data_IF_137148577098
#
_entry.id   IF_137148577098
#
_cell.length_a   1.000
_cell.length_b   1.000
_cell.length_c   1.000
_cell.angle_alpha   90.00
_cell.angle_beta   90.00
_cell.angle_gamma   90.00
#
_symmetry.space_group_name_H-M   'P 1'
#
loop_
_entity.id
_entity.type
_entity.pdbx_description
1 polymer ?
#
# COMPACT_ATOMS: atom_id res chain seq x y z
N UNK A 1 -1.55 -9.42 -4.13
CA UNK A 1 -0.58 -10.07 -4.12
C UNK A 1 0.20 -9.09 -4.24
N UNK A 2 0.57 -8.20 -5.34
CA UNK A 2 1.60 -7.09 -5.60
C UNK A 2 1.99 -6.32 -4.51
N UNK A 3 0.85 -5.61 -3.92
CA UNK A 3 1.41 -4.74 -2.94
C UNK A 3 1.66 -5.29 -1.30
N UNK A 4 1.05 -6.45 -1.50
CA UNK A 4 1.71 -7.61 -0.03
C UNK A 4 2.88 -7.78 -0.08
N UNK A 5 3.68 -7.92 -1.61
CA UNK A 5 5.15 -8.75 -1.48
C UNK A 5 6.03 -7.36 -1.44
N UNK A 6 5.55 -6.29 -2.25
CA UNK A 6 6.41 -4.70 -2.28
C UNK A 6 6.47 -4.36 -0.86
N UNK A 7 5.31 -4.03 0.06
CA UNK A 7 4.97 -3.60 1.18
C UNK A 7 5.20 -4.24 2.40
N UNK A 8 5.75 -5.83 2.51
CA UNK A 8 5.74 -6.32 3.71
C UNK A 8 6.76 -5.51 4.54
N UNK A 9 8.17 -4.67 4.02
CA UNK A 9 8.64 -4.21 4.91
C UNK A 9 8.55 -3.18 5.38
N UNK A 10 7.11 -2.28 4.90
CA UNK A 10 6.13 -1.13 5.30
C UNK A 10 5.17 -1.33 6.40
N UNK A 11 5.27 -2.59 6.60
CA UNK A 11 3.91 -3.11 7.66
C UNK A 11 2.90 -2.78 6.81
N UNK A 12 2.54 -2.89 5.67
CA UNK A 12 1.29 -3.53 4.67
C UNK A 12 0.33 -4.03 5.49
N UNK A 13 -0.60 -3.69 5.91
CA UNK A 13 -2.07 -4.15 6.37
C UNK A 13 -3.04 -4.19 5.91
N UNK A 14 -2.82 -3.36 4.15
CA UNK A 14 -4.84 -3.62 3.45
C UNK A 14 -4.27 -2.89 2.91
N UNK A 15 -5.09 -3.01 1.97
CA UNK A 15 -5.66 -1.84 0.89
C UNK A 15 -7.34 -1.57 0.83
N UNK A 16 -7.58 -0.33 0.51
CA UNK A 16 -9.33 -0.12 0.53
C UNK A 16 -9.17 0.95 -0.80
N UNK A 17 -10.30 0.29 -1.76
CA UNK A 17 -10.21 1.01 -3.08
C UNK A 17 -11.69 1.86 -2.79
N UNK A 18 -11.80 3.09 -3.50
CA UNK A 18 -13.55 3.53 -3.53
C UNK A 18 -13.21 3.96 -4.68
N UNK A 19 -14.04 3.45 -5.63
CA UNK A 19 -14.70 3.81 -7.06
C UNK A 19 -15.45 5.06 -6.88
N UNK A 20 -14.79 6.19 -7.64
CA UNK A 20 -15.88 7.13 -7.76
C UNK A 20 -16.40 7.01 -9.64
N UNK A 21 -17.29 7.87 -10.26
CA UNK A 21 -17.23 7.73 -12.01
C UNK A 21 -16.20 8.26 -12.85
N UNK A 22 -15.60 9.25 -12.03
CA UNK A 22 -14.29 9.99 -12.47
C UNK A 22 -13.13 9.12 -12.08
N UNK A 23 -12.79 8.51 -11.03
CA UNK A 23 -11.30 8.48 -10.48
C UNK A 23 -11.50 7.23 -9.14
N UNK A 24 -10.59 6.21 -9.88
CA UNK A 24 -10.53 5.37 -8.61
C UNK A 24 -9.16 5.25 -7.64
N UNK A 25 -9.90 5.96 -6.81
CA UNK A 25 -8.90 5.80 -5.80
C UNK A 25 -8.45 4.61 -4.49
N UNK A 26 -7.18 4.45 -4.53
CA UNK A 26 -6.90 3.29 -3.99
C UNK A 26 -5.73 3.74 -2.95
N UNK A 27 -5.99 3.26 -1.84
CA UNK A 27 -5.85 3.88 -0.19
C UNK A 27 -4.87 2.56 0.13
N UNK A 28 -3.52 2.38 0.91
CA UNK A 28 -2.49 1.90 1.15
C UNK A 28 -2.87 2.11 2.60
N UNK A 29 -3.04 0.90 3.45
CA UNK A 29 -3.20 1.30 4.78
C UNK A 29 -1.32 0.77 4.75
N UNK A 30 -0.62 1.26 5.86
CA UNK A 30 0.89 0.85 6.03
C UNK A 30 1.02 1.67 7.58
N UNK A 31 1.94 0.96 8.79
CA UNK A 31 2.90 1.30 9.32
C UNK A 31 3.55 2.48 9.51
N UNK A 32 4.08 2.34 7.75
CA UNK A 32 5.35 3.05 7.75
C UNK A 32 5.35 3.88 6.34
N UNK A 33 4.21 4.53 6.70
CA UNK A 33 4.07 5.29 5.14
C UNK A 33 4.31 6.36 4.42
N UNK A 34 6.04 6.76 5.11
CA UNK A 34 6.73 7.44 4.88
C UNK A 34 7.66 6.83 3.44
N UNK A 35 7.90 5.44 3.99
CA UNK A 35 8.57 4.13 2.75
C UNK A 35 7.58 4.10 1.66
N UNK A 36 6.48 4.23 1.88
CA UNK A 36 5.56 3.67 0.61
C UNK A 36 5.26 4.94 -0.17
N UNK A 37 5.06 6.09 0.42
CA UNK A 37 5.58 7.42 0.00
C UNK A 37 6.72 7.33 -1.24
N UNK A 38 8.17 6.57 -0.17
CA UNK A 38 9.58 7.26 -0.96
C UNK A 38 9.96 8.95 -0.88
N UNK A 39 11.15 9.01 -1.47
CA UNK A 39 11.68 9.98 -1.47
C UNK A 39 11.16 11.01 -2.21
N UNK A 40 10.71 12.06 -2.11
CA UNK A 40 10.08 12.95 -2.39
C UNK A 40 8.53 12.37 -3.09
N UNK A 41 8.01 11.39 -2.25
CA UNK A 41 6.91 11.16 -3.42
C UNK A 41 7.22 10.32 -4.60
N UNK A 42 8.40 9.76 -5.05
CA UNK A 42 8.84 8.58 -5.86
C UNK A 42 8.44 7.48 -5.98
N UNK A 43 8.40 6.77 -4.67
CA UNK A 43 7.77 4.93 -5.05
C UNK A 43 6.40 5.01 -5.43
N UNK A 44 5.23 6.03 -4.52
CA UNK A 44 4.22 6.07 -4.45
C UNK A 44 3.27 6.32 -6.60
N UNK A 45 4.67 7.29 -7.19
CA UNK A 45 4.73 7.31 -8.09
C UNK A 45 5.00 6.40 -9.66
N UNK A 46 5.73 5.58 -9.14
CA UNK A 46 5.87 4.15 -9.82
C UNK A 46 5.11 3.51 -9.20
N UNK A 47 4.42 3.16 -8.37
CA UNK A 47 3.27 2.11 -8.21
C UNK A 47 2.00 2.59 -8.71
N UNK A 48 1.31 3.94 -8.31
CA UNK A 48 0.55 4.61 -9.69
C UNK A 48 0.59 4.08 -11.03
N UNK A 49 1.92 3.86 -11.48
CA UNK A 49 2.37 4.48 -12.84
C UNK A 49 2.19 2.55 -13.56
N UNK A 50 2.97 1.66 -12.25
CA UNK A 50 2.41 0.30 -12.86
C UNK A 50 0.76 -0.21 -12.38
N UNK A 51 -0.03 0.36 -11.38
CA UNK A 51 -1.61 -0.43 -11.28
C UNK A 51 -2.03 0.19 -12.70
N UNK A 52 -2.07 1.75 -12.91
CA UNK A 52 -2.17 2.23 -14.13
C UNK A 52 -2.29 1.11 -15.50
N UNK A 53 -0.63 0.78 -15.60
CA UNK A 53 -0.19 -0.16 -16.87
C UNK A 53 -1.19 -1.13 -16.62
N UNK A 54 -0.89 -2.17 -15.44
CA UNK A 54 -1.39 -3.31 -15.24
C UNK A 54 -2.68 -3.58 -15.33
N UNK A 55 -3.43 -2.28 -14.98
CA UNK A 55 -4.95 -2.90 -15.17
C UNK A 55 -5.86 -1.70 -16.49
N UNK A 56 -4.99 -1.16 -17.30
CA UNK A 56 -5.41 -0.21 -18.31
C UNK A 56 -5.88 0.57 -17.97
N UNK A 57 -5.73 1.64 -16.66
CA UNK A 57 -6.78 2.84 -15.97
C UNK A 57 -6.28 3.79 -17.13
N UNK A 58 -7.12 4.82 -17.53
CA UNK A 58 -7.03 6.22 -18.76
C UNK A 58 -5.87 7.16 -17.50
N UNK A 59 -4.98 7.93 -18.18
CA UNK A 59 -4.50 9.03 -17.27
C UNK A 59 -5.12 10.05 -16.47
N UNK A 60 -4.70 9.74 -15.35
CA UNK A 60 -5.33 10.44 -14.26
C UNK A 60 -6.56 9.88 -13.68
N UNK A 61 -7.12 8.38 -13.95
CA UNK A 61 -8.31 7.88 -13.88
C UNK A 61 -7.83 6.98 -12.55
N UNK A 62 -6.90 6.93 -12.02
CA UNK A 62 -6.39 5.65 -10.84
C UNK A 62 -4.79 7.11 -10.06
N UNK A 63 -5.62 6.66 -8.94
CA UNK A 63 -4.74 7.46 -7.73
C UNK A 63 -4.41 6.71 -6.39
N UNK A 64 -3.50 6.65 -5.81
CA UNK A 64 -2.94 6.08 -4.65
C UNK A 64 -2.63 7.05 -3.73
N UNK A 65 -3.03 6.73 -2.42
CA UNK A 65 -2.60 7.29 -1.28
C UNK A 65 -2.27 5.97 -0.16
N UNK A 66 -1.15 6.52 0.89
CA UNK A 66 -0.98 6.08 1.88
C UNK A 66 -1.15 6.36 3.24
N UNK A 67 -2.17 5.88 4.12
CA UNK A 67 -2.76 6.12 5.19
C UNK A 67 -1.88 5.19 6.66
N UNK A 68 -1.72 6.14 7.79
CA UNK A 68 -1.15 5.28 8.39
C UNK A 68 -2.08 4.15 9.71
N UNK A 69 -1.94 3.21 9.74
CA UNK A 69 -3.05 2.24 10.75
C UNK A 69 -2.13 3.01 11.76
N UNK A 70 -3.47 3.32 12.71
CA UNK A 70 -3.45 4.00 14.27
C UNK A 70 -3.02 2.44 15.24
N UNK A 71 -3.17 1.35 14.70
CA UNK A 71 -3.41 0.24 15.95
C UNK A 71 -2.58 -0.68 14.87
N UNK A 72 -1.38 -1.27 15.19
CA UNK A 72 -0.89 -2.44 15.00
C UNK A 72 -1.13 -3.73 15.67
N UNK A 73 -1.82 -3.44 16.82
CA UNK A 73 -2.11 -4.38 17.44
C UNK A 73 -3.67 -5.09 16.76
N UNK A 74 -4.20 -4.70 15.90
CA UNK A 74 -5.42 -5.60 15.56
C UNK A 74 -5.41 -5.68 14.36
N UNK A 75 -4.47 -6.18 13.12
CA UNK A 75 -4.41 -6.42 12.17
C UNK A 75 -3.56 -7.59 11.78
N UNK A 76 -4.07 -8.67 11.69
CA UNK A 76 -4.09 -9.99 11.82
C UNK A 76 -2.68 -10.42 11.23
N UNK A 77 -2.57 -9.57 9.93
CA UNK A 77 -1.01 -10.12 8.91
C UNK A 77 -0.21 -9.39 9.79
N UNK A 78 0.03 -8.08 10.53
CA UNK A 78 0.97 -7.18 10.84
C UNK A 78 1.62 -8.03 11.87
N UNK A 79 0.43 -8.37 12.65
CA UNK A 79 0.83 -9.63 14.07
C UNK A 79 1.39 -11.23 13.44
N UNK A 80 1.48 -11.38 12.43
CA UNK A 80 1.95 -12.52 11.72
C UNK A 80 2.99 -12.74 11.01
N UNK A 81 3.11 -11.54 10.65
CA UNK A 81 4.88 -10.88 10.13
C UNK A 81 5.59 -10.62 11.08
N UNK A 82 5.38 -9.88 12.57
CA UNK A 82 5.59 -9.38 13.49
C UNK A 82 6.36 -11.49 14.03
N UNK A 83 5.63 -11.98 14.51
CA UNK A 83 6.26 -13.46 14.96
C UNK A 83 6.73 -13.93 14.21
N UNK A 84 6.42 -14.09 12.18
CA UNK A 84 8.08 -14.36 11.58
C UNK A 84 8.60 -13.78 11.57
N UNK A 85 9.32 -12.74 11.66
CA UNK A 85 10.59 -11.87 12.15
C UNK A 85 10.64 -12.29 13.27
N UNK A 86 10.31 -12.69 14.39
CA UNK A 86 11.03 -13.38 15.66
C UNK A 86 11.23 -14.73 15.80
N UNK A 87 10.65 -15.18 14.88
CA UNK A 87 10.96 -16.86 15.17
C UNK A 87 12.15 -17.82 14.10
N UNK A 88 12.55 -16.35 13.01
CA UNK A 88 13.09 -17.04 12.03
C UNK A 88 14.37 -15.45 11.93
N UNK A 89 14.26 -15.00 13.45
CA UNK A 89 15.47 -13.86 13.55
C UNK A 89 16.64 -14.60 14.66
#
# INVERSE_FOLDING_TARGET
EFLTRELAEDGYSGVEVRVTPTRTEIIILATRTQNVLGEKGRRIRELTAVVQKRFGFPEGSVELYAEKVATRGLCAIAQAESLRYKLLG
#
